data_IF_152810333459
#
_entry.id   IF_152810333459
#
_cell.length_a   1.000
_cell.length_b   1.000
_cell.length_c   1.000
_cell.angle_alpha   90.00
_cell.angle_beta   90.00
_cell.angle_gamma   90.00
#
_symmetry.space_group_name_H-M   'P 1'
#
loop_
_entity.id
_entity.type
_entity.pdbx_description
1 polymer ?
#
# COMPACT_ATOMS: atom_id res chain seq x y z
N UNK A 1 -19.14 9.42 29.76
CA UNK A 1 -17.75 9.50 28.75
C UNK A 1 -17.81 8.95 27.92
N UNK A 2 -18.71 8.41 26.42
CA UNK A 2 -18.60 7.68 25.47
C UNK A 2 -16.82 7.72 25.15
N UNK A 3 -16.58 6.39 25.47
CA UNK A 3 -15.49 5.75 25.06
C UNK A 3 -15.41 5.33 23.55
N UNK A 4 -14.53 5.40 22.99
CA UNK A 4 -14.45 5.09 21.33
C UNK A 4 -14.90 3.76 21.60
N UNK A 5 -15.89 3.42 20.32
CA UNK A 5 -15.51 1.50 20.31
C UNK A 5 -14.06 0.96 20.13
N UNK A 6 -14.01 0.27 20.88
CA UNK A 6 -12.86 -0.35 21.07
C UNK A 6 -13.29 -1.24 19.89
N UNK A 7 -11.53 -1.06 18.49
CA UNK A 7 -11.79 -1.79 17.58
C UNK A 7 -11.49 -3.34 17.83
N UNK A 8 -12.65 -4.29 17.44
CA UNK A 8 -12.48 -5.41 18.10
C UNK A 8 -11.10 -6.01 17.09
N UNK A 9 -10.54 -6.72 18.69
CA UNK A 9 -9.26 -7.16 18.62
C UNK A 9 -8.81 -8.26 17.68
N UNK A 10 -8.69 -7.92 16.68
CA UNK A 10 -8.61 -8.96 15.82
C UNK A 10 -7.05 -9.26 15.60
N UNK A 11 -6.54 -10.45 16.17
CA UNK A 11 -5.57 -10.94 15.84
C UNK A 11 -4.53 -10.83 14.55
N UNK A 12 -3.19 -10.71 14.60
CA UNK A 12 -2.72 -10.09 13.46
C UNK A 12 -2.49 -11.53 12.27
N UNK A 13 -2.48 -11.02 11.37
CA UNK A 13 -2.46 -12.47 10.13
C UNK A 13 -0.94 -12.86 10.20
N UNK A 14 -0.78 -14.12 10.45
CA UNK A 14 0.26 -14.73 10.53
C UNK A 14 0.65 -15.95 10.19
N UNK A 15 1.43 -16.82 8.75
CA UNK A 15 2.18 -15.75 8.16
C UNK A 15 1.57 -14.25 7.45
N UNK A 16 1.76 -13.04 7.73
CA UNK A 16 1.78 -11.52 7.24
C UNK A 16 1.52 -12.06 5.37
N UNK A 17 0.70 -10.84 5.08
CA UNK A 17 0.35 -11.41 3.34
C UNK A 17 0.27 -9.86 3.28
N UNK A 18 0.88 -9.10 1.64
CA UNK A 18 1.11 -8.18 0.89
C UNK A 18 -0.24 -8.16 0.26
N UNK A 19 -0.69 -6.88 0.21
CA UNK A 19 -1.43 -6.49 -0.41
C UNK A 19 -1.26 -4.75 -1.50
N UNK A 20 -1.14 -5.22 -2.95
CA UNK A 20 -1.14 -4.15 -3.55
C UNK A 20 -1.70 -3.65 -4.36
N UNK A 21 -1.62 -1.80 -4.33
CA UNK A 21 -2.48 -1.44 -5.06
C UNK A 21 -2.01 -0.90 -6.61
N UNK A 22 -2.31 -1.74 -7.47
CA UNK A 22 -1.21 -2.44 -8.85
C UNK A 22 -1.47 -1.46 -9.77
N UNK A 23 -2.37 -0.53 -9.57
CA UNK A 23 -2.50 0.45 -10.63
C UNK A 23 -1.20 1.71 -10.76
N UNK A 24 -0.23 1.74 -11.29
CA UNK A 24 0.12 2.25 -11.55
C UNK A 24 1.62 2.32 -10.03
N UNK A 25 1.76 1.36 -10.25
CA UNK A 25 2.39 0.21 -9.51
C UNK A 25 4.24 -0.03 -10.55
N UNK A 26 4.99 0.54 -9.78
CA UNK A 26 6.72 0.23 -10.75
C UNK A 26 7.45 -0.64 -9.55
N UNK A 27 6.96 -1.18 -8.93
CA UNK A 27 7.90 -2.21 -7.83
C UNK A 27 7.07 -3.72 -8.30
N UNK A 28 6.25 -4.23 -8.95
CA UNK A 28 5.67 -5.07 -8.82
C UNK A 28 6.70 -6.07 -9.16
N UNK A 29 7.67 -6.32 -9.74
CA UNK A 29 8.42 -7.19 -9.95
C UNK A 29 9.58 -7.41 -8.55
N UNK A 30 9.55 -6.49 -7.63
CA UNK A 30 10.20 -6.46 -6.20
C UNK A 30 9.31 -7.20 -5.22
N UNK A 31 8.20 -6.89 -5.33
CA UNK A 31 6.71 -7.46 -4.77
C UNK A 31 7.08 -8.64 -5.01
N UNK A 32 6.92 -9.55 -5.61
CA UNK A 32 7.39 -11.07 -6.56
C UNK A 32 8.18 -11.44 -5.55
N UNK A 33 9.44 -11.11 -6.01
CA UNK A 33 10.89 -11.37 -5.61
C UNK A 33 11.09 -11.88 -4.12
N UNK A 34 10.42 -10.96 -3.52
CA UNK A 34 10.46 -10.99 -1.81
C UNK A 34 9.51 -11.79 -1.30
N UNK A 35 8.36 -11.50 -1.58
CA UNK A 35 6.75 -12.97 -1.95
C UNK A 35 7.56 -14.27 -1.49
N UNK A 36 8.24 -14.79 -2.71
CA UNK A 36 8.55 -15.89 -3.03
C UNK A 36 9.58 -16.19 -2.20
N UNK A 37 10.71 -15.26 -1.62
CA UNK A 37 11.71 -15.71 -0.96
C UNK A 37 11.25 -15.91 0.29
N UNK A 38 10.19 -15.23 1.00
CA UNK A 38 9.58 -15.09 2.49
C UNK A 38 8.17 -16.00 2.30
N UNK A 39 8.08 -16.68 0.97
CA UNK A 39 6.41 -17.42 1.20
C UNK A 39 5.61 -16.76 1.94
N UNK A 40 5.60 -15.65 1.86
CA UNK A 40 4.37 -14.85 2.08
C UNK A 40 2.98 -14.41 0.77
N UNK A 41 2.01 -14.94 1.05
CA UNK A 41 0.79 -14.63 -0.15
C UNK A 41 0.35 -13.03 -0.37
N UNK A 42 0.79 -13.13 -1.42
CA UNK A 42 -0.11 -11.40 -2.83
C UNK A 42 -1.28 -11.52 -3.17
N UNK A 43 -1.83 -10.48 -2.68
CA UNK A 43 -3.01 -10.00 -3.44
C UNK A 43 -2.53 -9.04 -4.63
N UNK A 44 -2.93 -8.91 -5.95
CA UNK A 44 -2.27 -7.89 -6.59
C UNK A 44 -3.97 -6.99 -7.48
N UNK A 45 -4.06 -6.40 -6.75
CA UNK A 45 -5.11 -5.55 -6.68
C UNK A 45 -5.17 -4.63 -7.95
N UNK A 46 -6.08 -4.36 -9.00
CA UNK A 46 -6.30 -3.32 -10.05
C UNK A 46 -7.00 -3.44 -10.50
N UNK A 47 -8.04 -1.97 -11.48
CA UNK A 47 -8.63 -1.93 -12.27
C UNK A 47 -8.73 -2.42 -13.49
N UNK A 48 -7.61 -3.03 -14.22
CA UNK A 48 -8.12 -3.65 -15.29
C UNK A 48 -7.16 -4.99 -14.76
N UNK A 49 -7.16 -5.72 -16.31
CA UNK A 49 -6.61 -6.87 -16.50
C UNK A 49 -4.89 -6.54 -16.39
N UNK A 50 -4.69 -7.47 -15.43
CA UNK A 50 -3.18 -7.42 -15.06
C UNK A 50 -2.24 -8.76 -15.63
N UNK A 51 -1.40 -8.93 -16.01
CA UNK A 51 -0.55 -10.07 -16.34
C UNK A 51 0.43 -10.30 -14.97
N UNK A 52 -0.07 -11.59 -13.92
CA UNK A 52 1.29 -12.04 -12.45
C UNK A 52 1.78 -12.92 -13.11
N UNK A 53 2.37 -13.39 -12.24
CA UNK A 53 3.28 -14.61 -12.32
C UNK A 53 2.23 -15.65 -11.72
N UNK A 54 2.50 -16.93 -12.80
CA UNK A 54 1.75 -18.42 -11.96
C UNK A 54 2.06 -18.61 -11.06
N UNK A 55 1.86 -18.66 -9.50
CA UNK A 55 1.83 -18.99 -8.36
C UNK A 55 1.27 -19.15 -7.64
N UNK A 56 0.86 -20.71 -6.28
CA UNK A 56 0.25 -20.27 -5.79
C UNK A 56 -0.09 -19.12 -4.48
N UNK A 57 0.91 -18.56 -4.23
CA UNK A 57 1.00 -17.42 -3.35
C UNK A 57 1.09 -16.55 -3.78
N UNK A 58 0.28 -16.12 -5.06
CA UNK A 58 0.15 -14.75 -6.15
C UNK A 58 -1.02 -14.67 -6.42
N UNK A 59 -1.77 -13.73 -6.36
CA UNK A 59 -3.33 -14.24 -7.10
C UNK A 59 -3.63 -12.65 -6.90
N UNK A 60 -4.27 -12.32 -8.56
CA UNK A 60 -4.83 -11.20 -9.40
C UNK A 60 -6.25 -11.11 -8.44
N UNK A 61 -6.07 -9.90 -8.35
CA UNK A 61 -8.13 -9.43 -8.44
C UNK A 61 -8.16 -8.32 -8.43
N UNK A 62 -9.11 -8.64 -9.57
CA UNK A 62 -9.55 -7.57 -11.06
C UNK A 62 -10.77 -7.19 -10.56
N UNK A 63 -10.76 -6.01 -9.98
CA UNK A 63 -12.27 -5.23 -9.29
C UNK A 63 -12.92 -4.60 -10.64
N UNK A 64 -14.01 -4.01 -10.76
CA UNK A 64 -14.83 -3.43 -11.61
C UNK A 64 -14.07 -2.13 -12.01
N UNK A 65 -14.22 -1.12 -13.15
CA UNK A 65 -13.68 -0.23 -13.42
C UNK A 65 -14.21 1.10 -12.84
N UNK A 66 -14.89 1.36 -11.67
CA UNK A 66 -15.08 2.19 -11.08
C UNK A 66 -13.71 2.88 -10.53
N UNK A 67 -14.00 4.24 -10.44
CA UNK A 67 -12.37 5.03 -9.86
C UNK A 67 -12.30 4.89 -8.66
N UNK A 68 -12.88 3.86 -7.85
CA UNK A 68 -12.11 3.91 -6.16
C UNK A 68 -12.22 2.96 -6.08
N UNK A 69 -12.85 1.53 -6.95
CA UNK A 69 -12.81 0.20 -6.76
C UNK A 69 -11.57 -1.15 -6.17
N UNK A 70 -10.92 -0.16 -6.53
CA UNK A 70 -9.58 -0.77 -6.25
C UNK A 70 -9.09 -0.91 -4.85
N UNK A 71 -8.89 0.37 -4.31
CA UNK A 71 -9.05 1.00 -3.18
C UNK A 71 -9.87 0.69 -2.01
N UNK A 72 -11.10 0.58 -2.52
CA UNK A 72 -12.59 0.16 -1.84
C UNK A 72 -11.92 -1.39 -1.19
N UNK A 73 -11.76 -2.36 -2.18
CA UNK A 73 -11.29 -3.46 -2.08
C UNK A 73 -10.61 -3.90 -1.11
N UNK A 74 -9.14 -2.75 -1.08
CA UNK A 74 -7.94 -2.93 -0.33
C UNK A 74 -8.56 -2.95 1.18
N UNK A 75 -9.12 -1.50 1.26
CA UNK A 75 -9.89 -0.83 2.51
C UNK A 75 -10.81 -2.23 3.51
N UNK A 76 -11.50 -2.59 2.45
CA UNK A 76 -12.44 -3.44 2.90
C UNK A 76 -11.58 -5.02 3.44
N UNK A 77 -10.55 -5.32 2.96
CA UNK A 77 -10.07 -6.44 3.22
C UNK A 77 -8.65 -6.55 3.68
N UNK A 78 -8.11 -5.26 4.40
CA UNK A 78 -6.71 -4.78 4.61
C UNK A 78 -7.49 -5.51 6.48
N UNK A 79 -6.35 -5.83 7.52
CA UNK A 79 -6.09 -5.90 8.28
C UNK A 79 -4.35 -6.11 9.25
N UNK A 80 -4.67 -6.32 10.54
CA UNK A 80 -3.28 -6.49 11.32
C UNK A 80 -2.52 -7.83 10.71
N UNK A 81 -0.99 -7.71 10.20
CA UNK A 81 -0.38 -8.31 9.98
C UNK A 81 -0.21 -8.42 8.36
N UNK A 82 -0.86 -7.54 7.31
CA UNK A 82 -1.46 -6.96 6.11
C UNK A 82 0.07 -5.81 6.04
N UNK A 83 0.77 -5.75 4.85
CA UNK A 83 1.51 -4.93 4.36
C UNK A 83 1.04 -4.58 3.00
N UNK A 84 0.57 -3.52 3.13
CA UNK A 84 0.02 -2.30 2.00
C UNK A 84 1.19 -1.89 1.21
N UNK A 85 1.69 -2.38 -0.18
CA UNK A 85 1.98 -1.35 -0.79
C UNK A 85 1.18 -0.31 -1.86
N UNK A 86 1.84 1.18 -1.69
CA UNK A 86 0.38 2.00 -2.65
C UNK A 86 1.01 3.43 -2.32
N UNK A 87 1.08 4.37 -3.41
CA UNK A 87 1.56 5.41 -3.25
C UNK A 87 -0.11 6.52 -3.28
N UNK A 88 -1.46 5.98 -3.19
CA UNK A 88 -1.86 6.70 -2.96
C UNK A 88 -2.37 6.94 -0.98
N UNK A 89 -2.00 8.24 -0.80
CA UNK A 89 -2.49 8.85 0.66
C UNK A 89 -3.53 8.19 1.29
N UNK A 90 -4.80 8.64 0.83
CA UNK A 90 -6.01 8.39 1.28
C UNK A 90 -6.15 6.89 1.48
N UNK A 91 -5.72 6.14 0.85
CA UNK A 91 -5.90 4.77 1.31
C UNK A 91 -4.87 4.29 1.65
N UNK A 92 -3.47 4.59 1.88
CA UNK A 92 -2.82 4.66 3.08
C UNK A 92 -3.35 5.05 4.56
N UNK A 93 -4.08 6.09 4.68
CA UNK A 93 -4.75 6.30 5.46
C UNK A 93 -5.70 5.34 6.15
N UNK A 94 -6.55 4.95 5.36
CA UNK A 94 -7.45 4.05 5.51
C UNK A 94 -6.71 2.39 5.98
N UNK A 95 -5.69 2.06 5.18
CA UNK A 95 -5.11 1.24 5.49
C UNK A 95 -4.23 1.03 7.40
N UNK A 96 -3.28 1.75 7.43
CA UNK A 96 -3.20 2.24 8.58
C UNK A 96 -3.99 2.37 9.87
N UNK A 97 -5.36 2.79 9.70
CA UNK A 97 -6.42 2.62 10.59
C UNK A 97 -6.90 1.43 10.97
N UNK A 98 -6.97 0.65 10.07
CA UNK A 98 -7.04 -0.84 10.31
C UNK A 98 -5.78 -1.58 10.56
N UNK A 99 -4.85 -1.32 11.38
CA UNK A 99 -4.04 -2.29 11.57
C UNK A 99 -2.77 -2.32 10.90
N UNK A 100 -3.07 -2.67 10.00
CA UNK A 100 -2.13 -2.78 8.76
C UNK A 100 -0.39 -1.86 8.62
N UNK A 101 0.45 -2.30 8.29
CA UNK A 101 1.66 -1.42 7.99
C UNK A 101 1.46 -1.30 6.28
N UNK A 102 1.97 0.01 6.00
CA UNK A 102 2.18 0.71 4.76
C UNK A 102 3.54 1.35 4.52
N UNK A 103 3.54 0.79 3.02
CA UNK A 103 4.52 1.48 2.73
C UNK A 103 4.30 2.10 1.10
N UNK A 104 4.86 3.35 0.23
CA UNK A 104 4.81 3.89 -0.87
C UNK A 104 5.95 2.69 -1.62
N UNK A 105 6.05 3.08 -3.26
CA UNK A 105 7.27 2.72 -4.12
C UNK A 105 8.52 2.92 -4.20
N UNK A 106 8.72 4.01 -3.46
CA UNK A 106 10.21 4.36 -3.41
C UNK A 106 10.57 3.79 -1.88
N UNK A 107 10.07 2.79 -1.34
CA UNK A 107 10.47 2.33 0.66
C UNK A 107 9.85 3.50 1.53
N UNK A 108 9.93 4.71 1.23
CA UNK A 108 9.10 5.34 2.17
C UNK A 108 7.53 4.76 3.19
N UNK A 109 7.52 4.26 4.25
CA UNK A 109 6.56 4.03 5.47
C UNK A 109 6.10 4.72 5.58
N UNK A 110 4.56 4.87 5.36
CA UNK A 110 3.71 5.49 5.91
C UNK A 110 3.11 5.52 7.48
N UNK A 111 3.20 6.09 8.36
CA UNK A 111 2.76 6.71 9.64
C UNK A 111 1.41 7.22 10.17
N UNK A 112 1.01 7.26 11.14
CA UNK A 112 0.14 8.21 11.41
C UNK A 112 0.84 9.66 11.47
N UNK A 113 1.98 10.31 12.51
CA UNK A 113 2.60 11.10 11.99
C UNK A 113 2.63 11.82 10.29
N UNK A 114 3.24 11.10 9.72
CA UNK A 114 3.70 11.22 8.34
C UNK A 114 2.30 11.44 7.43
N UNK A 115 1.52 10.90 7.52
CA UNK A 115 0.45 10.78 6.75
C UNK A 115 -0.90 12.02 7.13
N UNK A 116 -0.49 12.67 7.99
CA UNK A 116 -0.96 13.78 8.45
C UNK A 116 -0.42 15.31 7.68
N UNK A 117 0.86 15.23 7.54
CA UNK A 117 1.68 15.76 6.58
C UNK A 117 1.36 16.16 5.32
N UNK A 118 1.54 14.48 4.81
CA UNK A 118 1.16 14.21 3.24
C UNK A 118 -0.47 14.40 2.68
N UNK A 119 -0.95 14.44 3.35
CA UNK A 119 -2.79 14.88 3.04
C UNK A 119 -3.00 16.39 3.13
N UNK A 120 -2.16 17.02 4.28
CA UNK A 120 -2.09 18.42 4.16
C UNK A 120 -1.27 19.06 2.48
N UNK A 121 -0.15 18.46 2.59
CA UNK A 121 0.58 18.65 0.99
C UNK A 121 -0.04 18.21 -0.11
N UNK A 122 -1.01 17.25 0.07
CA UNK A 122 -1.59 16.86 -1.26
C UNK A 122 -2.88 18.13 -1.53
N UNK A 123 -3.87 18.44 -0.30
CA UNK A 123 -4.59 19.38 -0.32
C UNK A 123 -4.34 21.10 -1.16
N UNK A 124 -2.60 21.58 -0.03
CA UNK A 124 -2.21 22.54 -0.87
C UNK A 124 -1.68 22.33 -2.35
N UNK A 125 -1.23 21.34 -2.74
CA UNK A 125 -0.93 20.67 -3.70
C UNK A 125 -1.92 20.48 -5.33
N UNK A 126 -3.25 20.69 -4.67
CA UNK A 126 -4.74 20.61 -5.44
C UNK A 126 -4.81 22.09 -5.39
N UNK A 127 -4.84 22.61 -4.39
CA UNK A 127 -5.54 24.04 -4.78
C UNK A 127 -4.54 25.09 -5.64
N UNK A 128 -3.16 24.64 -5.73
CA UNK A 128 -1.96 25.18 -6.69
C UNK A 128 -2.74 25.05 -7.81
N UNK A 129 -3.05 23.76 -8.31
CA UNK A 129 -3.38 22.88 -9.70
C UNK A 129 -4.44 23.72 -10.23
N UNK A 130 -5.50 24.26 -9.17
CA UNK A 130 -6.57 24.82 -9.61
C UNK A 130 -6.59 26.24 -9.94
N UNK A 131 -5.17 26.69 -9.34
CA UNK A 131 -5.17 28.13 -9.78
C UNK A 131 -4.11 28.23 -10.82
N UNK A 132 -3.77 27.23 -11.78
CA UNK A 132 -3.62 27.73 -12.98
C UNK A 132 -1.90 27.41 -12.85
N UNK A 133 -1.31 27.11 -11.88
CA UNK A 133 0.44 26.69 -11.61
C UNK A 133 0.59 25.26 -12.01
N UNK A 134 1.61 25.36 -12.85
CA UNK A 134 1.93 23.88 -13.18
C UNK A 134 3.34 23.33 -12.26
N UNK A 135 2.47 23.10 -11.27
CA UNK A 135 4.34 22.40 -10.57
C UNK A 135 4.49 20.90 -10.90
N UNK A 136 5.92 21.34 -11.19
CA UNK A 136 6.12 19.81 -11.93
C UNK A 136 6.00 18.51 -11.10
N UNK A 137 5.62 17.44 -12.03
CA UNK A 137 5.18 15.95 -11.37
C UNK A 137 5.83 15.51 -10.49
N UNK A 138 5.55 14.51 -9.69
CA UNK A 138 6.46 13.25 -8.82
C UNK A 138 7.55 13.33 -9.65
N UNK A 139 8.81 13.38 -8.48
CA UNK A 139 10.01 12.50 -9.50
C UNK A 139 10.37 11.78 -10.09
N UNK A 140 11.21 11.71 -10.82
CA UNK A 140 11.46 10.58 -11.72
C UNK A 140 11.80 8.93 -10.98
N UNK A 141 11.16 7.70 -11.26
CA UNK A 141 11.59 6.79 -10.54
C UNK A 141 13.24 6.23 -10.57
N UNK A 142 13.78 5.96 -9.73
CA UNK A 142 15.32 5.68 -9.54
C UNK A 142 15.64 4.40 -9.42
N UNK A 143 16.60 3.75 -10.14
CA UNK A 143 17.07 2.80 -9.23
C UNK A 143 17.59 2.61 -7.82
N UNK A 144 17.87 3.23 -7.08
CA UNK A 144 17.79 3.57 -5.93
C UNK A 144 16.82 3.65 -4.84
N UNK A 145 15.84 4.01 -5.67
CA UNK A 145 13.86 3.90 -4.99
C UNK A 145 13.90 2.79 -5.24
N UNK A 146 13.98 1.20 -5.79
CA UNK A 146 13.88 -0.30 -6.22
C UNK A 146 14.52 -0.47 -5.05
N UNK A 147 15.65 -0.35 -4.75
CA UNK A 147 16.76 -0.75 -4.10
C UNK A 147 16.49 -0.04 -2.34
N UNK A 148 15.82 1.02 -1.86
CA UNK A 148 14.92 0.93 -0.85
C UNK A 148 13.89 0.53 -0.60
N UNK A 149 13.08 0.01 -1.99
CA UNK A 149 11.66 -0.34 -1.34
C UNK A 149 12.50 -1.96 -1.33
N UNK A 150 13.01 -2.52 -1.62
CA UNK A 150 13.10 -4.20 -1.27
C UNK A 150 13.83 -4.25 0.05
N UNK A 151 14.24 -3.15 0.50
CA UNK A 151 14.34 -3.22 2.18
C UNK A 151 13.51 -2.73 2.86
N UNK A 152 12.69 -1.88 2.48
CA UNK A 152 11.75 -1.08 3.81
C UNK A 152 10.60 -2.70 3.29
N UNK A 153 10.27 -2.99 2.39
CA UNK A 153 9.24 -4.30 1.85
C UNK A 153 10.04 -5.55 2.93
N UNK A 154 11.01 -5.93 2.96
CA UNK A 154 11.86 -7.12 4.13
C UNK A 154 11.60 -6.86 5.39
N UNK A 155 11.56 -5.57 5.48
CA UNK A 155 11.69 -5.34 7.31
C UNK A 155 10.44 -5.31 7.96
N UNK A 156 9.40 -4.70 6.85
CA UNK A 156 7.81 -4.23 6.99
C UNK A 156 7.22 -5.90 7.23
N UNK A 157 7.52 -6.77 6.66
CA UNK A 157 7.48 -8.12 6.67
C UNK A 157 7.92 -8.75 8.08
N UNK A 158 9.38 -8.59 8.10
CA UNK A 158 9.73 -8.74 9.54
C UNK A 158 9.45 -8.29 11.11
N UNK A 159 8.74 -7.22 10.84
CA UNK A 159 7.90 -6.73 11.58
C UNK A 159 6.63 -7.25 12.09
N UNK A 160 5.81 -7.35 10.75
CA UNK A 160 4.75 -7.72 10.99
C UNK A 160 4.45 -9.63 11.25
N UNK A 161 5.52 -10.38 11.03
CA UNK A 161 5.49 -11.68 11.19
C UNK A 161 5.84 -12.04 12.94
N UNK A 162 6.45 -10.77 13.75
CA UNK A 162 6.97 -10.83 14.70
C UNK A 162 5.63 -10.58 15.99
N UNK A 163 4.74 -10.06 15.29
CA UNK A 163 3.31 -9.76 16.71
C UNK A 163 2.67 -10.83 16.63
#
# INVERSE_FOLDING_TARGET
MNLPPTLPNIPPRNPPRILVDADACPVKEEIYRVALRRAVAVRVVSNAHLRVPAHALIERVVVSGAFDAADDWIAEAVGPGDVVVTADILLAERCLSAGAAVIGPTGKPFTGGSIGSAVAMRAIMADLRVGGDVIGGPAPFRPADRSRFLQALDEALVRAGRR
#
